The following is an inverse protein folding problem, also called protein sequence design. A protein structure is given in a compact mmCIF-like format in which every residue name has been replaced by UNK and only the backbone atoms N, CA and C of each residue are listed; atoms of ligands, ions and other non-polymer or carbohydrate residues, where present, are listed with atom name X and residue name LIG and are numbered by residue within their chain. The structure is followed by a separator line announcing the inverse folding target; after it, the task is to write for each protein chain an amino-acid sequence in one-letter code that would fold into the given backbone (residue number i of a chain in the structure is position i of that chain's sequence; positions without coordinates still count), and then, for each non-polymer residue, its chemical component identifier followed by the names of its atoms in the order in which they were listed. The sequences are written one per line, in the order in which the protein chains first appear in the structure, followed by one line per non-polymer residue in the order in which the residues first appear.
data_IF_387020137075
#
_entry.id   IF_387020137075
#
_cell.length_a   1.000
_cell.length_b   1.000
_cell.length_c   1.000
_cell.angle_alpha   90.00
_cell.angle_beta   90.00
_cell.angle_gamma   90.00
#
_symmetry.space_group_name_H-M   'P 1'
#
loop_
_entity.id
_entity.type
_entity.pdbx_description
1 polymer ?
#
# COMPACT_ATOMS: atom_id res chain seq x y z
N UNK A 1 -5.77 -51.73 30.12
CA UNK A 1 -5.79 -51.23 28.45
C UNK A 1 -6.11 -49.54 28.31
N UNK A 2 -5.35 -48.76 28.97
CA UNK A 2 -5.60 -47.26 28.68
C UNK A 2 -4.86 -46.83 27.60
N UNK A 3 -5.94 -45.90 26.79
CA UNK A 3 -5.32 -45.29 25.67
C UNK A 3 -4.85 -44.08 25.87
N UNK A 4 -3.77 -43.46 25.09
CA UNK A 4 -3.07 -42.13 25.53
C UNK A 4 -3.59 -41.07 25.23
N UNK A 5 -3.82 -39.63 25.64
CA UNK A 5 -4.66 -39.06 25.36
C UNK A 5 -3.74 -37.91 23.89
N UNK A 6 -4.61 -38.11 22.91
CA UNK A 6 -4.34 -37.51 21.93
C UNK A 6 -3.63 -36.00 21.90
N UNK A 7 -2.58 -35.75 21.57
CA UNK A 7 -2.13 -34.57 21.81
C UNK A 7 -2.97 -33.20 20.80
N UNK A 8 -3.62 -32.55 21.42
CA UNK A 8 -4.39 -31.26 20.78
C UNK A 8 -3.54 -30.75 20.11
N UNK A 9 -3.02 -30.97 18.24
CA UNK A 9 -1.95 -30.36 17.71
C UNK A 9 -2.76 -29.00 17.72
N UNK A 10 -1.38 -28.00 18.14
CA UNK A 10 -1.59 -26.72 18.16
C UNK A 10 -2.19 -26.29 17.07
N UNK A 11 -3.08 -25.55 16.41
CA UNK A 11 -3.46 -24.49 15.32
C UNK A 11 -2.34 -23.74 15.39
N UNK A 12 -1.49 -24.04 14.39
CA UNK A 12 -0.32 -22.87 14.04
C UNK A 12 -0.98 -21.85 13.37
N UNK A 13 -0.71 -20.83 13.82
CA UNK A 13 -2.00 -19.98 12.73
C UNK A 13 -1.33 -19.61 11.39
N UNK A 14 -2.00 -19.84 10.39
CA UNK A 14 -1.64 -19.89 8.90
C UNK A 14 -1.26 -18.62 8.62
N UNK A 15 0.05 -18.35 8.30
CA UNK A 15 0.56 -17.26 8.14
C UNK A 15 -0.31 -17.23 7.09
N UNK A 16 -0.96 -15.94 6.82
CA UNK A 16 -1.71 -15.24 5.71
C UNK A 16 -0.65 -14.80 4.68
N UNK A 17 -0.74 -15.41 3.79
CA UNK A 17 -0.50 -15.00 2.47
C UNK A 17 -0.77 -13.68 2.33
N UNK A 18 -0.27 -12.35 2.95
CA UNK A 18 -0.04 -10.96 2.76
C UNK A 18 0.50 -10.70 1.53
N UNK A 19 -0.09 -10.39 0.04
CA UNK A 19 0.04 -9.78 -0.97
C UNK A 19 0.99 -8.46 -0.82
N UNK A 20 2.33 -8.52 -1.19
CA UNK A 20 3.34 -7.74 -1.07
C UNK A 20 2.50 -6.56 -2.03
N UNK A 21 2.85 -5.08 -0.92
CA UNK A 21 1.88 -3.58 -1.77
C UNK A 21 2.88 -3.59 -3.24
N UNK A 22 4.55 -3.92 -3.27
CA UNK A 22 4.86 -3.42 -4.65
C UNK A 22 4.73 -4.58 -5.55
N UNK A 23 4.04 -5.78 -5.40
CA UNK A 23 3.59 -6.87 -6.93
C UNK A 23 1.89 -6.23 -6.80
N UNK A 24 1.13 -5.45 -5.77
CA UNK A 24 -0.15 -4.48 -6.50
C UNK A 24 0.45 -3.77 -7.47
N UNK A 25 1.50 -3.25 -6.79
CA UNK A 25 1.45 -1.26 -7.41
C UNK A 25 2.38 -1.46 -9.21
N UNK A 26 3.29 -2.83 -9.11
CA UNK A 26 3.88 -2.86 -10.29
C UNK A 26 2.77 -3.76 -11.41
N UNK A 27 1.82 -4.60 -10.82
CA UNK A 27 1.04 -5.10 -11.92
C UNK A 27 0.19 -4.34 -12.14
N UNK A 28 -0.45 -3.57 -11.25
CA UNK A 28 -1.10 -2.42 -11.88
C UNK A 28 -0.80 -1.48 -12.75
N UNK A 29 0.46 -0.97 -12.38
CA UNK A 29 0.98 -0.11 -13.32
C UNK A 29 1.58 -0.63 -14.66
N UNK A 30 1.90 -2.26 -14.67
CA UNK A 30 1.75 -3.12 -16.27
C UNK A 30 -0.03 -2.53 -16.54
N UNK A 31 -0.80 -3.01 -16.36
CA UNK A 31 -2.32 -2.36 -16.81
C UNK A 31 -2.27 -0.96 -16.98
N UNK A 32 -2.18 -0.25 -16.45
CA UNK A 32 -2.30 1.02 -16.70
C UNK A 32 -2.00 1.24 -17.93
N UNK A 33 -0.20 1.13 -17.94
CA UNK A 33 0.28 1.39 -19.17
C UNK A 33 -0.14 0.43 -20.26
N UNK A 34 -0.02 -0.24 -20.20
CA UNK A 34 -0.77 -1.39 -21.74
C UNK A 34 -2.01 -1.02 -22.53
N UNK A 35 -2.81 -0.96 -21.27
CA UNK A 35 -4.13 -1.15 -21.54
C UNK A 35 -4.68 0.12 -22.75
N UNK A 36 -4.04 1.23 -22.41
CA UNK A 36 -4.11 2.55 -23.42
C UNK A 36 -3.07 2.18 -24.88
N UNK A 37 -2.39 1.96 -24.69
CA UNK A 37 -2.02 1.53 -26.11
C UNK A 37 -2.07 -0.02 -26.79
N UNK A 38 -3.32 -1.04 -26.12
CA UNK A 38 -4.00 -1.69 -26.80
C UNK A 38 -4.88 -1.09 -27.40
N UNK A 39 -5.73 -0.14 -26.71
CA UNK A 39 -7.03 0.22 -26.94
C UNK A 39 -6.71 1.28 -28.23
N UNK A 40 -5.61 1.78 -28.48
CA UNK A 40 -5.07 2.47 -29.23
C UNK A 40 -4.66 1.83 -30.64
N UNK A 41 -4.01 0.89 -30.63
CA UNK A 41 -3.84 -0.62 -31.39
C UNK A 41 -5.12 -0.89 -32.47
N UNK A 42 -5.97 -1.32 -31.25
CA UNK A 42 -6.99 -1.76 -31.77
C UNK A 42 -8.07 -0.27 -32.94
N UNK A 43 -7.68 0.80 -32.39
CA UNK A 43 -8.48 1.60 -33.23
C UNK A 43 -7.60 1.37 -34.46
N UNK A 44 -6.60 2.08 -34.23
CA UNK A 44 -5.53 2.18 -35.22
C UNK A 44 -5.62 1.01 -36.77
N UNK A 45 -6.46 -0.35 -36.05
CA UNK A 45 -6.20 -1.45 -36.88
C UNK A 45 -7.90 -1.58 -37.68
N UNK A 46 -8.60 -0.71 -37.19
CA UNK A 46 -9.89 -0.58 -38.03
C UNK A 46 -11.04 -1.31 -37.73
N UNK A 47 -10.43 -2.19 -36.67
CA UNK A 47 -11.72 -3.31 -36.09
C UNK A 47 -12.84 -2.62 -35.24
N UNK A 48 -12.80 -1.10 -35.07
CA UNK A 48 -13.70 -0.41 -34.32
C UNK A 48 -14.24 0.24 -35.37
N UNK A 49 -14.22 -0.16 -36.82
CA UNK A 49 -14.87 1.10 -38.03
C UNK A 49 -16.45 1.79 -37.76
N UNK A 50 -17.15 0.47 -37.19
CA UNK A 50 -18.86 1.39 -37.10
C UNK A 50 -18.65 2.35 -36.15
N UNK A 51 -18.21 2.07 -35.32
CA UNK A 51 -17.89 2.87 -33.26
C UNK A 51 -17.23 4.28 -34.11
N UNK A 52 -16.21 4.31 -34.99
CA UNK A 52 -15.33 4.83 -34.98
C UNK A 52 -15.81 5.99 -36.55
N UNK A 53 -16.86 5.79 -37.47
CA UNK A 53 -17.76 6.44 -38.34
C UNK A 53 -18.64 7.11 -37.69
N UNK A 54 -19.13 6.30 -35.98
CA UNK A 54 -20.33 7.06 -35.89
C UNK A 54 -19.99 8.58 -34.89
N UNK A 55 -18.73 8.34 -34.45
CA UNK A 55 -18.07 9.34 -33.64
C UNK A 55 -16.71 10.37 -33.99
N UNK A 56 -16.29 9.79 -34.88
CA UNK A 56 -15.41 9.98 -35.58
C UNK A 56 -13.75 9.79 -34.67
N UNK A 57 -13.25 9.79 -35.50
CA UNK A 57 -11.53 9.19 -35.24
C UNK A 57 -10.85 10.17 -34.07
N UNK A 58 -10.83 11.43 -34.30
CA UNK A 58 -10.34 12.80 -33.34
C UNK A 58 -11.05 12.58 -32.14
N UNK A 59 -12.25 12.83 -32.21
CA UNK A 59 -12.83 12.60 -30.76
C UNK A 59 -12.73 11.05 -30.51
N UNK A 60 -12.78 9.92 -30.86
CA UNK A 60 -12.04 8.78 -30.12
C UNK A 60 -11.25 8.75 -29.50
N UNK A 61 -9.83 9.01 -30.03
CA UNK A 61 -8.98 9.83 -29.45
C UNK A 61 -8.72 10.37 -28.61
N UNK A 62 -9.61 11.50 -28.46
CA UNK A 62 -9.55 12.46 -27.38
C UNK A 62 -10.35 11.57 -25.87
N UNK A 63 -11.39 11.07 -26.68
CA UNK A 63 -12.23 10.17 -25.23
C UNK A 63 -11.16 9.24 -24.82
N UNK A 64 -10.59 8.40 -25.47
CA UNK A 64 -9.69 6.85 -25.12
C UNK A 64 -8.11 8.10 -24.15
N UNK A 65 -7.76 9.62 -24.60
CA UNK A 65 -6.86 10.02 -24.14
C UNK A 65 -7.54 10.88 -23.03
N UNK A 66 -8.52 11.36 -22.70
CA UNK A 66 -9.08 11.43 -21.56
C UNK A 66 -9.11 10.43 -20.69
N UNK A 67 -9.86 9.27 -20.52
CA UNK A 67 -10.13 8.18 -19.96
C UNK A 67 -8.78 8.08 -19.16
N UNK A 68 -7.64 7.82 -20.06
CA UNK A 68 -6.12 7.31 -19.51
C UNK A 68 -5.94 8.33 -18.85
N UNK A 69 -6.08 9.32 -18.95
CA UNK A 69 -5.45 10.64 -17.78
C UNK A 69 -6.15 10.64 -16.77
N UNK A 70 -7.76 10.24 -16.54
CA UNK A 70 -8.23 9.82 -15.61
C UNK A 70 -7.85 8.46 -14.85
N UNK A 71 -7.50 7.59 -15.20
CA UNK A 71 -7.14 6.49 -14.79
C UNK A 71 -5.84 6.50 -14.16
N UNK A 72 -4.99 7.20 -15.25
CA UNK A 72 -3.76 7.65 -14.13
C UNK A 72 -3.95 8.39 -13.07
N UNK A 73 -4.33 9.29 -12.84
CA UNK A 73 -4.19 10.22 -11.77
C UNK A 73 -5.33 9.80 -10.32
N UNK A 74 -6.27 8.48 -11.04
CA UNK A 74 -6.95 7.97 -9.81
C UNK A 74 -5.66 6.98 -8.92
N UNK A 75 -4.92 6.53 -10.42
CA UNK A 75 -3.89 5.67 -9.77
C UNK A 75 -2.61 5.80 -8.74
N UNK A 76 -2.41 7.79 -9.19
CA UNK A 76 -1.40 8.20 -8.47
C UNK A 76 -2.46 8.54 -7.24
N UNK A 77 -2.97 8.80 -7.70
CA UNK A 77 -3.65 9.49 -5.80
C UNK A 77 -4.06 8.48 -5.11
N UNK A 78 -4.27 6.94 -5.35
CA UNK A 78 -4.12 5.53 -5.10
C UNK A 78 -3.04 5.74 -4.08
N UNK A 79 -1.59 5.78 -4.63
CA UNK A 79 -0.18 5.15 -4.36
C UNK A 79 -0.04 5.90 -3.71
N UNK A 80 -0.67 7.48 -3.37
CA UNK A 80 0.26 8.99 -2.58
C UNK A 80 -0.80 8.28 -1.10
N UNK A 81 -1.82 7.86 -1.27
CA UNK A 81 -2.91 7.90 -0.35
C UNK A 81 -2.15 6.50 0.94
N UNK A 82 -1.88 5.04 0.24
CA UNK A 82 -1.75 3.92 0.80
C UNK A 82 0.08 3.90 0.89
N UNK A 83 0.48 4.69 0.32
CA UNK A 83 2.36 4.48 -0.02
C UNK A 83 2.44 5.70 0.51
N UNK A 84 2.67 6.74 -0.26
CA UNK A 84 3.55 7.81 0.49
C UNK A 84 3.06 8.61 1.57
N UNK A 85 1.91 8.92 1.59
CA UNK A 85 1.37 9.83 3.29
C UNK A 85 2.04 8.82 4.56
N UNK A 86 1.57 7.49 4.59
CA UNK A 86 2.36 7.00 5.82
C UNK A 86 3.96 7.04 5.86
N UNK A 87 4.60 6.49 4.52
CA UNK A 87 5.80 6.97 4.79
C UNK A 87 6.70 8.16 5.08
N UNK A 88 5.34 9.25 4.80
CA UNK A 88 5.74 10.79 5.18
C UNK A 88 5.88 11.13 6.82
N UNK A 89 4.34 10.22 7.13
CA UNK A 89 3.80 10.61 8.41
C UNK A 89 5.39 9.68 8.95
N UNK A 90 5.40 8.58 9.33
CA UNK A 90 6.56 7.79 9.74
C UNK A 90 7.46 8.79 10.04
N UNK A 91 8.33 9.36 8.79
CA UNK A 91 9.23 10.17 8.63
C UNK A 91 9.36 11.07 9.42
N UNK A 92 8.16 11.96 9.75
CA UNK A 92 7.88 13.31 10.13
C UNK A 92 8.20 13.45 12.17
N UNK A 93 7.26 11.55 12.45
CA UNK A 93 7.22 11.28 13.63
C UNK A 93 8.70 11.08 14.09
N UNK A 94 9.52 10.48 13.44
CA UNK A 94 10.72 9.88 13.48
C UNK A 94 12.13 10.97 13.70
N UNK A 95 11.93 12.02 12.96
CA UNK A 95 12.42 13.55 12.78
C UNK A 95 11.82 14.35 14.47
N UNK A 96 10.69 14.00 15.09
CA UNK A 96 10.31 14.36 16.52
C UNK A 96 10.84 13.43 17.62
N UNK A 97 10.97 11.89 17.14
CA UNK A 97 11.68 11.29 18.22
C UNK A 97 13.13 11.61 17.91
N UNK A 98 13.88 11.97 17.30
CA UNK A 98 15.39 12.22 16.86
C UNK A 98 15.92 13.38 17.69
N UNK A 99 14.64 14.55 18.27
CA UNK A 99 15.05 15.50 18.79
C UNK A 99 14.12 15.34 20.07
N UNK A 100 14.10 14.29 20.64
CA UNK A 100 13.43 14.17 21.84
C UNK A 100 11.84 14.18 22.34
N UNK A 101 11.63 14.13 21.36
CA UNK A 101 9.72 14.46 21.65
C UNK A 101 9.42 12.67 21.05
N UNK A 102 9.03 12.37 22.03
CA UNK A 102 7.69 11.29 21.97
C UNK A 102 6.69 11.02 21.41
N UNK A 103 6.26 10.42 20.81
CA UNK A 103 4.39 10.91 20.52
C UNK A 103 3.98 9.95 21.39
N UNK A 104 2.53 10.75 22.21
CA UNK A 104 1.61 9.80 23.62
C UNK A 104 0.96 8.88 22.75
N UNK A 105 1.05 8.60 21.25
CA UNK A 105 0.17 7.56 21.22
C UNK A 105 0.20 6.98 19.96
N UNK A 106 0.41 5.41 19.74
CA UNK A 106 1.39 4.84 18.41
C UNK A 106 0.26 5.07 17.47
N UNK A 107 0.91 5.02 16.29
CA UNK A 107 0.19 5.35 14.93
C UNK A 107 -0.18 3.89 14.54
N UNK A 108 -1.47 3.95 14.19
CA UNK A 108 -2.67 3.67 13.72
C UNK A 108 -2.03 2.19 12.38
N UNK A 109 -2.36 1.10 12.71
CA UNK A 109 -1.73 -0.01 11.64
C UNK A 109 -2.91 0.32 10.79
N UNK A 110 -3.19 1.02 9.45
CA UNK A 110 -4.16 0.66 8.33
C UNK A 110 -3.99 0.01 7.32
N UNK A 111 -2.73 -0.94 7.46
CA UNK A 111 -2.73 -1.89 5.99
C UNK A 111 -2.25 -2.84 6.30
N UNK A 112 -2.25 -4.22 6.05
CA UNK A 112 -2.00 -5.66 5.68
C UNK A 112 -1.08 -5.67 4.75
N UNK A 113 -0.67 -5.41 4.87
CA UNK A 113 1.07 -5.15 3.53
C UNK A 113 2.28 -4.78 4.44
N UNK A 114 3.68 -4.82 4.09
CA UNK A 114 4.75 -4.40 4.05
C UNK A 114 4.49 -2.96 5.05
N UNK A 115 3.76 -1.91 4.54
CA UNK A 115 3.55 -0.56 4.74
C UNK A 115 2.96 -0.71 6.74
N UNK A 116 1.88 -1.61 6.96
CA UNK A 116 1.66 -1.99 8.24
C UNK A 116 2.36 -2.50 8.69
N UNK A 117 3.25 -3.62 8.35
CA UNK A 117 4.06 -4.26 8.83
C UNK A 117 5.25 -3.37 9.42
N UNK A 118 5.82 -2.29 8.65
CA UNK A 118 6.43 -1.30 8.59
C UNK A 118 6.08 -0.37 9.83
N UNK A 119 4.76 0.14 9.88
CA UNK A 119 4.05 0.55 11.30
C UNK A 119 4.29 0.21 12.44
N UNK A 120 4.17 -1.30 12.83
CA UNK A 120 3.92 -1.65 13.45
C UNK A 120 5.30 -2.04 13.91
N UNK A 121 6.38 -2.29 13.26
CA UNK A 121 7.94 -2.33 13.78
C UNK A 121 8.08 -1.36 14.05
N UNK A 122 7.82 0.21 13.57
CA UNK A 122 7.90 1.41 13.88
C UNK A 122 6.91 1.91 15.57
N UNK A 123 5.95 1.21 15.79
CA UNK A 123 5.62 1.43 16.93
C UNK A 123 6.24 0.50 18.07
N UNK A 124 6.81 -0.60 18.02
CA UNK A 124 7.19 -1.05 18.84
C UNK A 124 8.47 -0.83 19.12
N UNK A 125 9.18 -0.01 18.22
CA UNK A 125 10.91 0.72 18.72
C UNK A 125 10.18 2.23 19.16
N UNK A 126 9.36 2.58 19.04
CA UNK A 126 8.66 3.89 19.84
C UNK A 126 8.24 3.50 21.51
N UNK A 127 7.69 1.77 21.26
CA UNK A 127 7.75 1.83 22.88
C UNK A 127 8.97 1.38 23.95
N UNK A 128 10.06 0.64 23.15
CA UNK A 128 11.03 0.33 23.69
C UNK A 128 11.70 1.85 24.22
N UNK A 129 11.96 2.37 23.34
CA UNK A 129 12.59 4.28 24.13
C UNK A 129 11.23 4.53 24.80
N UNK A 130 10.37 4.28 25.27
CA UNK A 130 9.64 5.01 26.42
C UNK A 130 9.30 3.77 27.35
N UNK A 131 9.93 3.11 27.48
CA UNK A 131 10.64 2.38 28.62
C UNK A 131 11.70 2.18 28.98
N UNK A 132 12.62 2.43 28.21
CA UNK A 132 13.95 3.41 28.33
C UNK A 132 14.22 4.52 29.10
N UNK A 133 13.00 5.59 28.38
CA UNK A 133 13.06 6.83 29.07
C UNK A 133 12.45 6.90 30.46
N UNK A 134 11.43 5.91 30.50
CA UNK A 134 10.74 5.92 32.08
C UNK A 134 12.22 5.10 32.76
N UNK A 135 12.87 4.49 33.04
CA UNK A 135 13.89 3.57 33.36
C UNK A 135 14.53 4.94 33.66
N UNK A 136 15.14 5.28 32.80
CA UNK A 136 16.15 6.39 33.33
C UNK A 136 15.95 7.69 33.89
N UNK A 137 14.42 7.64 34.15
CA UNK A 137 13.62 9.25 35.28
C UNK A 137 13.86 8.04 36.29
N UNK A 138 13.70 6.92 36.68
CA UNK A 138 13.70 5.68 38.04
C UNK A 138 15.19 5.96 38.43
N UNK A 139 16.39 5.68 38.29
CA UNK A 139 17.28 5.82 39.18
C UNK A 139 17.10 6.75 40.57
N UNK A 140 16.95 6.50 41.49
CA UNK A 140 16.93 7.37 42.84
C UNK A 140 18.13 7.20 43.27
N UNK A 141 18.92 8.77 43.81
CA UNK A 141 19.48 9.38 44.53
C UNK A 141 19.81 8.72 45.32
#
# INVERSE_FOLDING_TARGET
MAQPPGAGEGIQPRKSVSIPLFYQVLVSMIFVAVIPVLLLSVVSMGGTASIVATIGTPATVLLLTIGTVLLVLLWSYFVAFRITRPIVELSSIATRISRGYLPDREMEIRSHDEIGELVAAFNRMINTYRILDTLAKEEPE
#
